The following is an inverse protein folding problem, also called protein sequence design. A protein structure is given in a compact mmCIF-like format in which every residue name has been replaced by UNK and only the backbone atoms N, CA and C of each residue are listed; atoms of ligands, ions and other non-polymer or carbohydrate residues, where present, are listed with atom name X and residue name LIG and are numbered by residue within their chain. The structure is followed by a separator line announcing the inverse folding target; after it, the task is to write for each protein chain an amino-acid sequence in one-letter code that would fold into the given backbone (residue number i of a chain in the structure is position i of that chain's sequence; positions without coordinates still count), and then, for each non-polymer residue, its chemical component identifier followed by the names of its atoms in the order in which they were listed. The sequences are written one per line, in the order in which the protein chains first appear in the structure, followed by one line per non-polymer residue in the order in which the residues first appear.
data_IF_435353284242
#
_entry.id   IF_435353284242
#
_cell.length_a   1.000
_cell.length_b   1.000
_cell.length_c   1.000
_cell.angle_alpha   90.00
_cell.angle_beta   90.00
_cell.angle_gamma   90.00
#
_symmetry.space_group_name_H-M   'P 1'
#
loop_
_entity.id
_entity.type
_entity.pdbx_description
1 polymer ?
#
# COMPACT_ATOMS: atom_id res chain seq x y z
N UNK A 1 -2.51 21.10 -7.88
CA UNK A 1 -1.58 20.43 -8.80
C UNK A 1 -2.18 18.95 -8.49
N UNK A 2 -2.02 18.08 -7.96
CA UNK A 2 -2.34 16.83 -7.68
C UNK A 2 -3.98 16.79 -7.87
N UNK A 3 -4.47 17.35 -7.14
CA UNK A 3 -6.21 17.39 -7.07
C UNK A 3 -6.58 17.51 -8.88
N UNK A 4 -6.10 18.35 -9.57
CA UNK A 4 -6.45 19.39 -11.07
C UNK A 4 -5.69 18.29 -11.74
N UNK A 5 -5.00 17.03 -11.49
CA UNK A 5 -4.49 15.86 -12.66
C UNK A 5 -5.77 14.67 -12.09
N UNK A 6 -5.75 14.47 -11.21
CA UNK A 6 -6.82 13.49 -10.53
C UNK A 6 -8.13 13.97 -11.25
N UNK A 7 -8.60 15.33 -11.42
CA UNK A 7 -9.65 15.96 -12.04
C UNK A 7 -9.37 15.68 -13.92
N UNK A 8 -8.23 15.38 -14.07
CA UNK A 8 -7.64 15.72 -15.89
C UNK A 8 -7.37 14.30 -16.12
N UNK A 9 -7.52 13.46 -15.37
CA UNK A 9 -6.64 12.43 -15.76
C UNK A 9 -7.32 11.14 -15.20
N UNK A 10 -7.53 9.64 -16.07
CA UNK A 10 -8.06 8.65 -14.86
C UNK A 10 -6.79 7.93 -13.65
N UNK A 11 -6.88 9.05 -13.15
CA UNK A 11 -5.84 8.67 -12.20
C UNK A 11 -6.51 8.07 -10.73
N UNK A 12 -6.27 6.56 -10.71
CA UNK A 12 -7.00 5.87 -9.36
C UNK A 12 -6.17 5.86 -8.65
N UNK A 13 -4.98 5.97 -8.38
CA UNK A 13 -4.12 6.02 -6.50
C UNK A 13 -2.90 6.76 -7.04
N UNK A 14 -2.40 7.58 -5.67
CA UNK A 14 -1.16 8.66 -5.50
C UNK A 14 -0.77 8.03 -4.51
N UNK A 15 0.53 7.59 -4.46
CA UNK A 15 1.87 7.58 -3.16
C UNK A 15 2.48 9.06 -2.94
N UNK A 16 2.41 9.25 -1.63
CA UNK A 16 3.53 10.58 -1.15
C UNK A 16 2.91 11.74 -1.75
N UNK A 17 1.70 12.32 -2.09
CA UNK A 17 1.23 13.77 -3.14
C UNK A 17 1.92 14.54 -2.04
N UNK A 18 2.59 14.67 -0.54
CA UNK A 18 2.54 15.99 0.25
C UNK A 18 3.64 15.68 0.50
N UNK A 19 4.58 16.24 1.42
CA UNK A 19 5.60 15.82 2.52
C UNK A 19 4.91 15.05 4.08
N UNK A 20 6.09 14.24 4.47
CA UNK A 20 5.75 13.26 5.45
C UNK A 20 5.35 14.05 6.66
N UNK A 21 5.23 15.26 6.89
CA UNK A 21 4.68 16.02 7.80
C UNK A 21 3.54 17.49 7.90
N UNK A 22 3.63 17.73 6.67
CA UNK A 22 2.44 18.29 6.26
C UNK A 22 0.82 17.40 6.13
N UNK A 23 0.52 17.40 7.61
CA UNK A 23 -0.51 16.83 8.00
C UNK A 23 -1.61 17.88 7.66
N UNK A 24 -1.84 18.57 7.88
CA UNK A 24 -3.14 19.55 7.31
C UNK A 24 -2.95 19.27 5.61
N UNK A 25 -1.72 19.14 5.09
CA UNK A 25 -1.96 19.43 3.46
C UNK A 25 -2.34 17.98 3.14
N UNK A 26 -2.33 17.22 4.04
CA UNK A 26 -2.96 15.65 3.62
C UNK A 26 -4.38 15.28 4.39
N UNK A 27 -4.38 16.01 5.05
CA UNK A 27 -6.33 16.23 5.36
C UNK A 27 -7.27 16.79 4.41
N UNK A 28 -6.64 18.14 3.82
CA UNK A 28 -7.67 18.87 2.86
C UNK A 28 -7.37 18.15 1.31
N UNK A 29 -6.34 17.45 1.42
CA UNK A 29 -6.36 16.46 0.19
C UNK A 29 -7.32 15.68 0.26
N UNK A 30 -7.48 14.90 1.14
CA UNK A 30 -8.04 13.55 1.53
C UNK A 30 -9.85 13.86 1.36
N UNK A 31 -10.10 14.55 2.06
CA UNK A 31 -11.13 15.55 2.01
C UNK A 31 -11.90 16.00 0.44
N UNK A 32 -10.81 16.79 -0.38
CA UNK A 32 -11.18 16.67 -2.04
C UNK A 32 -11.65 15.93 -2.60
N UNK A 33 -10.65 14.72 -2.72
CA UNK A 33 -10.22 13.44 -3.44
C UNK A 33 -10.06 12.51 -2.92
N UNK A 34 -9.83 12.06 -1.45
CA UNK A 34 -10.40 10.46 -1.16
C UNK A 34 -11.08 9.59 -1.20
N UNK A 35 -12.72 10.15 -1.74
CA UNK A 35 -13.81 9.75 -1.94
C UNK A 35 -13.37 9.03 -3.44
N UNK A 36 -13.01 9.32 -4.08
CA UNK A 36 -12.47 9.11 -5.43
C UNK A 36 -10.96 8.45 -5.92
N UNK A 37 -10.45 8.16 -5.26
CA UNK A 37 -8.69 7.77 -5.84
C UNK A 37 -8.47 7.33 -4.09
N UNK A 38 -7.43 6.13 -4.26
CA UNK A 38 -6.72 5.71 -3.56
C UNK A 38 -5.26 7.07 -3.12
N UNK A 39 -5.48 7.42 -1.53
CA UNK A 39 -4.18 8.32 -1.26
C UNK A 39 -3.52 7.42 -0.38
N UNK A 40 -2.07 6.78 -0.98
CA UNK A 40 -1.66 6.04 -0.31
C UNK A 40 -0.16 6.78 0.29
N UNK A 41 -0.74 6.76 2.16
CA UNK A 41 1.23 6.89 2.51
C UNK A 41 1.81 5.95 2.89
N UNK A 42 3.37 6.22 1.91
CA UNK A 42 4.71 5.68 2.27
C UNK A 42 5.35 6.48 3.38
N UNK A 43 6.00 7.24 3.09
CA UNK A 43 6.82 8.22 4.44
C UNK A 43 5.57 8.86 5.41
N UNK A 44 4.84 9.45 5.11
CA UNK A 44 3.96 10.07 5.92
C UNK A 44 3.56 8.87 6.97
N UNK A 45 3.72 7.34 6.56
CA UNK A 45 3.36 6.72 7.62
C UNK A 45 4.30 5.93 8.35
N UNK A 46 5.58 5.43 7.47
CA UNK A 46 6.66 4.65 7.53
C UNK A 46 6.38 3.54 8.23
N UNK A 47 5.21 2.63 8.06
CA UNK A 47 5.23 1.68 8.42
C UNK A 47 4.94 1.37 9.94
N UNK A 48 4.01 2.85 10.94
CA UNK A 48 4.47 2.69 12.12
C UNK A 48 3.11 2.69 12.46
N UNK A 49 2.80 2.18 13.88
CA UNK A 49 1.16 1.79 13.99
C UNK A 49 0.95 3.22 14.43
N UNK A 50 2.12 3.99 15.42
CA UNK A 50 0.79 5.26 15.81
C UNK A 50 0.75 6.23 14.69
N UNK A 51 1.91 6.52 13.98
CA UNK A 51 1.36 7.50 12.63
C UNK A 51 0.30 6.79 11.54
N UNK A 52 0.18 5.53 11.44
CA UNK A 52 -1.33 5.32 11.21
C UNK A 52 -2.53 5.67 11.67
N UNK A 53 -2.41 5.33 13.42
CA UNK A 53 -3.88 5.59 13.75
C UNK A 53 -4.02 7.69 14.00
N UNK A 54 -2.56 7.89 13.90
CA UNK A 54 -2.74 9.32 13.88
C UNK A 54 -3.60 9.59 12.45
N UNK A 55 -3.30 8.92 11.31
CA UNK A 55 -3.40 9.12 10.02
C UNK A 55 -4.86 9.04 9.76
N UNK A 56 -5.23 7.63 10.58
CA UNK A 56 -6.23 7.54 10.25
C UNK A 56 -7.86 8.61 11.20
N UNK A 57 -7.52 8.93 12.19
CA UNK A 57 -7.94 9.87 13.29
C UNK A 57 -8.39 11.21 12.70
N UNK A 58 -7.09 11.52 12.04
CA UNK A 58 -7.67 12.85 10.92
C UNK A 58 -7.68 12.66 9.55
N UNK A 59 -8.16 11.42 9.47
CA UNK A 59 -8.90 11.03 7.42
C UNK A 59 -7.43 11.67 6.75
N UNK A 60 -6.46 11.68 6.96
CA UNK A 60 -5.11 12.36 6.07
C UNK A 60 -4.95 11.63 4.80
N UNK A 61 -5.37 9.74 4.53
CA UNK A 61 -5.28 9.25 3.45
C UNK A 61 -6.10 7.85 3.72
N UNK A 62 -6.07 6.95 2.84
CA UNK A 62 -6.98 5.69 2.53
C UNK A 62 -6.30 4.83 2.40
N UNK A 63 -5.24 4.69 2.42
CA UNK A 63 -3.99 3.33 2.14
C UNK A 63 -3.03 3.67 2.48
N UNK A 64 -2.14 2.11 2.86
CA UNK A 64 -0.97 2.24 3.86
C UNK A 64 0.20 1.56 3.01
N UNK A 65 1.47 2.18 2.81
CA UNK A 65 2.30 1.63 2.59
C UNK A 65 2.97 0.45 3.13
N UNK A 66 2.62 -0.66 3.12
CA UNK A 66 3.39 -1.29 3.95
C UNK A 66 4.88 -2.46 3.40
N UNK A 67 5.59 -2.37 4.26
CA UNK A 67 7.71 -2.20 4.36
C UNK A 67 7.76 -2.17 5.32
N UNK A 68 8.15 -4.49 5.85
CA UNK A 68 8.61 -5.61 6.15
C UNK A 68 9.54 -4.98 7.13
N UNK A 69 10.72 -4.48 6.59
CA UNK A 69 11.76 -3.32 7.08
C UNK A 69 11.94 -2.07 8.10
N UNK A 70 10.98 -1.45 7.60
CA UNK A 70 10.23 -0.61 8.28
C UNK A 70 10.10 -0.87 9.67
N UNK A 71 9.35 -1.58 9.86
CA UNK A 71 8.18 -2.04 11.02
C UNK A 71 9.57 -2.83 11.95
N UNK A 72 10.23 -4.06 11.05
CA UNK A 72 11.30 -4.62 11.50
C UNK A 72 10.93 -5.38 12.02
N UNK A 73 10.27 -5.95 12.29
CA UNK A 73 9.52 -7.89 12.21
C UNK A 73 8.25 -8.02 11.40
N UNK A 74 8.21 -9.61 11.21
CA UNK A 74 6.75 -9.35 10.71
C UNK A 74 5.66 -9.57 11.60
N UNK A 75 5.99 -9.51 12.60
CA UNK A 75 4.87 -9.85 13.79
C UNK A 75 3.86 -8.11 14.26
N UNK A 76 5.35 -7.20 13.54
CA UNK A 76 4.89 -5.42 14.04
C UNK A 76 4.71 -5.39 12.45
N UNK A 77 4.69 -5.84 11.31
CA UNK A 77 4.13 -5.82 9.98
C UNK A 77 2.96 -6.30 9.83
N UNK A 78 2.40 -7.29 10.11
CA UNK A 78 0.86 -7.80 10.32
C UNK A 78 0.14 -6.53 11.24
N UNK A 79 0.51 -6.74 12.24
CA UNK A 79 -0.01 -5.98 13.23
C UNK A 79 -0.28 -4.66 12.54
N UNK A 80 0.55 -3.50 11.72
CA UNK A 80 0.20 -2.49 11.15
C UNK A 80 -0.97 -2.30 9.71
N UNK A 81 -0.99 -3.74 9.36
CA UNK A 81 -1.22 -3.70 8.27
C UNK A 81 -2.85 -4.46 8.47
N UNK A 82 -2.94 -5.12 9.54
CA UNK A 82 -4.11 -5.66 10.35
C UNK A 82 -5.04 -4.14 10.83
N UNK A 83 -4.67 -3.28 11.21
CA UNK A 83 -4.84 -1.96 11.70
C UNK A 83 -5.69 -1.04 10.61
N UNK A 84 -4.64 -1.14 9.28
CA UNK A 84 -4.85 -0.60 8.29
C UNK A 84 -6.52 -1.04 7.38
N UNK A 85 -6.09 -2.81 7.62
CA UNK A 85 -7.62 -3.50 7.27
C UNK A 85 -8.88 -2.94 7.97
N UNK A 86 -8.88 -2.70 9.57
CA UNK A 86 -9.90 -2.61 10.34
C UNK A 86 -9.83 -0.91 10.45
N UNK A 87 -9.50 -0.34 9.51
CA UNK A 87 -9.89 1.38 9.72
C UNK A 87 -10.65 1.60 8.40
N UNK A 88 -10.67 0.55 7.21
CA UNK A 88 -11.20 0.41 6.07
C UNK A 88 -10.49 0.58 5.22
N UNK A 89 -8.93 0.95 4.93
CA UNK A 89 -7.74 1.45 4.66
C UNK A 89 -7.35 0.21 3.26
N UNK A 90 -7.10 0.22 2.15
CA UNK A 90 -6.18 -0.30 1.35
C UNK A 90 -4.93 -0.77 1.49
N UNK A 91 -4.29 -1.77 2.23
CA UNK A 91 -2.81 -2.05 2.46
C UNK A 91 -2.30 -2.30 1.53
N UNK A 92 -0.52 -1.92 0.92
CA UNK A 92 -0.17 -1.99 -0.05
C UNK A 92 1.07 -3.41 0.56
N UNK A 93 1.86 -4.31 0.24
CA UNK A 93 2.56 -4.56 0.76
C UNK A 93 4.00 -4.22 -0.55
N UNK A 94 5.23 -3.89 0.01
CA UNK A 94 6.08 -3.20 -0.98
C UNK A 94 7.27 -3.74 -0.73
N UNK A 95 8.00 -3.69 -1.86
CA UNK A 95 9.53 -4.01 -2.24
C UNK A 95 10.54 -2.94 -1.80
N UNK A 96 11.48 -2.47 -1.76
CA UNK A 96 12.37 -1.48 -1.58
C UNK A 96 13.34 -1.36 -2.86
N UNK A 97 13.73 -0.32 -3.36
CA UNK A 97 14.96 -0.06 -3.95
C UNK A 97 15.89 -1.09 -4.33
N UNK A 98 16.50 -1.40 -3.46
CA UNK A 98 17.26 -2.68 -2.95
C UNK A 98 17.09 -3.70 -2.55
N UNK A 99 16.77 -4.70 -3.67
CA UNK A 99 16.26 -5.87 -2.96
C UNK A 99 16.88 -7.41 -3.71
N UNK A 100 16.51 -8.40 -3.12
CA UNK A 100 17.08 -9.48 -3.35
C UNK A 100 16.27 -10.66 -4.26
N UNK A 101 16.37 -11.50 -4.35
CA UNK A 101 15.88 -12.71 -4.98
C UNK A 101 14.53 -13.42 -3.87
N UNK A 102 14.89 -13.06 -2.86
CA UNK A 102 13.84 -13.71 -1.82
C UNK A 102 12.60 -12.97 -2.13
N UNK A 103 11.55 -13.66 -1.69
CA UNK A 103 9.85 -13.83 -2.74
C UNK A 103 8.96 -13.53 -0.94
N UNK A 104 9.55 -13.30 -0.18
CA UNK A 104 8.58 -12.98 1.50
C UNK A 104 7.64 -12.29 1.40
N UNK A 105 8.06 -11.10 0.71
CA UNK A 105 6.93 -10.37 0.22
C UNK A 105 5.31 -10.33 -0.29
N UNK A 106 5.63 -11.48 -1.12
CA UNK A 106 4.94 -12.46 -1.67
C UNK A 106 3.56 -13.10 -1.79
N UNK A 107 4.57 -13.99 -0.21
CA UNK A 107 4.02 -14.70 0.52
C UNK A 107 2.92 -13.91 1.64
N UNK A 108 3.38 -13.08 2.10
CA UNK A 108 3.03 -12.12 3.12
C UNK A 108 1.88 -11.24 2.75
N UNK A 109 2.02 -10.52 1.35
CA UNK A 109 0.54 -9.89 0.84
C UNK A 109 -0.33 -10.71 0.60
N UNK A 110 -0.01 -12.32 -0.05
CA UNK A 110 -1.19 -13.22 -0.58
C UNK A 110 -1.64 -13.36 1.27
N UNK A 111 -0.77 -13.98 1.89
CA UNK A 111 -0.95 -14.55 3.32
C UNK A 111 -1.71 -13.73 4.31
N UNK A 112 -1.63 -12.47 4.04
CA UNK A 112 -2.38 -11.38 5.29
C UNK A 112 -3.84 -10.82 4.49
N UNK A 113 -3.88 -11.39 3.39
CA UNK A 113 -4.74 -10.48 2.13
C UNK A 113 -4.61 -8.98 2.14
N UNK A 114 -3.37 -8.86 1.70
CA UNK A 114 -3.67 -7.37 1.12
C UNK A 114 -4.47 -6.84 0.62
N UNK A 115 -4.43 -7.53 -0.95
CA UNK A 115 -5.36 -7.16 -1.70
C UNK A 115 -4.38 -6.66 -3.12
N UNK A 116 -3.08 -5.99 -2.63
CA UNK A 116 -1.85 -5.34 -3.16
C UNK A 116 -0.88 -5.39 -2.78
N UNK A 117 0.24 -5.19 -4.19
CA UNK A 117 1.76 -5.23 -4.08
C UNK A 117 2.38 -4.55 -4.83
N UNK A 118 3.39 -4.13 -3.91
CA UNK A 118 4.13 -2.97 -4.97
C UNK A 118 5.29 -3.36 -5.16
N UNK A 119 6.39 -3.90 -6.28
CA UNK A 119 7.16 -5.09 -6.52
C UNK A 119 8.55 -4.35 -7.01
N UNK A 120 8.14 -3.24 -8.22
CA UNK A 120 8.37 -2.47 -9.19
C UNK A 120 8.70 -3.28 -10.95
N UNK A 121 9.60 -3.07 -11.39
CA UNK A 121 9.67 -3.24 -12.72
C UNK A 121 9.52 -5.00 -13.39
N UNK A 122 8.82 -4.99 -14.26
CA UNK A 122 9.31 -6.44 -14.41
C UNK A 122 10.77 -7.49 -15.14
N UNK A 123 11.33 -6.54 -14.75
CA UNK A 123 12.68 -6.76 -15.24
C UNK A 123 13.64 -6.90 -14.05
N UNK A 124 14.72 -7.33 -14.55
CA UNK A 124 15.69 -7.84 -12.89
C UNK A 124 15.24 -8.94 -12.41
N UNK A 125 15.91 -10.07 -12.10
CA UNK A 125 16.13 -11.21 -10.98
C UNK A 125 15.45 -10.30 -9.56
N UNK A 126 15.85 -9.80 -9.56
CA UNK A 126 15.08 -9.92 -7.64
C UNK A 126 13.59 -9.13 -7.62
N UNK A 127 13.40 -8.62 -9.35
CA UNK A 127 12.05 -7.98 -9.25
C UNK A 127 10.90 -9.71 -9.77
N UNK A 128 11.58 -9.82 -10.54
CA UNK A 128 10.98 -11.18 -11.20
C UNK A 128 10.60 -12.42 -10.22
N UNK A 129 11.19 -12.38 -9.02
CA UNK A 129 10.83 -13.81 -8.39
C UNK A 129 10.17 -13.01 -7.47
N UNK A 130 9.50 -12.15 -7.23
CA UNK A 130 7.83 -12.03 -6.28
C UNK A 130 6.74 -12.12 -7.05
N UNK A 131 6.53 -11.74 -8.88
CA UNK A 131 6.34 -12.24 -9.85
C UNK A 131 6.02 -13.54 -10.08
N UNK A 132 7.09 -14.40 -10.06
CA UNK A 132 6.65 -16.01 -10.30
C UNK A 132 6.41 -16.17 -9.02
N UNK A 133 6.80 -15.53 -8.02
CA UNK A 133 6.14 -16.28 -6.62
C UNK A 133 4.60 -16.41 -6.19
N UNK A 134 4.08 -14.94 -6.93
CA UNK A 134 2.79 -14.89 -7.09
C UNK A 134 2.19 -15.80 -8.29
N UNK A 135 2.88 -15.95 -9.42
CA UNK A 135 2.24 -16.86 -10.31
C UNK A 135 2.30 -18.31 -9.61
N UNK A 136 3.44 -18.72 -8.75
CA UNK A 136 3.21 -19.74 -8.23
C UNK A 136 2.17 -20.11 -7.28
N UNK A 137 1.92 -19.07 -7.04
CA UNK A 137 0.63 -19.33 -5.45
C UNK A 137 -0.78 -19.74 -6.34
N UNK A 138 -0.97 -18.65 -7.61
CA UNK A 138 -1.99 -18.54 -8.02
C UNK A 138 -2.40 -19.66 -8.89
N UNK A 139 -1.70 -20.58 -9.39
CA UNK A 139 -1.40 -22.26 -9.68
C UNK A 139 -2.04 -23.03 -8.47
N UNK A 140 -1.95 -22.75 -6.89
CA UNK A 140 -2.21 -23.56 -6.31
C UNK A 140 -3.39 -23.31 -5.21
N UNK A 141 -3.53 -21.99 -5.58
CA UNK A 141 -4.56 -21.38 -4.75
C UNK A 141 -5.69 -21.28 -5.52
N UNK A 142 -7.17 -21.41 -5.10
CA UNK A 142 -8.21 -21.57 -6.08
C UNK A 142 -8.93 -20.18 -5.94
N UNK A 143 -8.72 -19.27 -4.98
CA UNK A 143 -9.17 -18.02 -4.55
C UNK A 143 -9.22 -16.37 -5.74
N UNK A 144 -8.65 -17.12 -6.55
CA UNK A 144 -8.36 -15.89 -8.06
C UNK A 144 -7.23 -14.82 -7.39
N UNK A 145 -7.71 -14.24 -8.52
CA UNK A 145 -6.51 -12.48 -8.33
C UNK A 145 -7.71 -11.33 -7.89
N UNK A 146 -7.05 -10.81 -7.17
CA UNK A 146 -7.63 -10.06 -6.20
C UNK A 146 -7.97 -8.65 -7.44
N UNK A 147 -9.03 -8.58 -8.26
CA UNK A 147 -9.44 -7.25 -8.84
C UNK A 147 -9.40 -5.83 -8.39
N UNK A 148 -9.82 -4.70 -9.16
CA UNK A 148 -9.94 -3.04 -8.98
C UNK A 148 -10.53 -2.60 -7.45
N UNK A 149 -11.47 -3.54 -7.34
CA UNK A 149 -12.21 -4.07 -5.97
C UNK A 149 -11.04 -3.62 -4.67
N UNK A 150 -9.90 -4.01 -4.90
CA UNK A 150 -8.87 -3.63 -3.42
C UNK A 150 -8.18 -2.22 -3.36
N UNK A 151 -8.53 -1.44 -4.56
CA UNK A 151 -8.13 -0.04 -4.64
C UNK A 151 -9.47 0.64 -3.91
N UNK A 152 -8.22 1.57 -2.67
CA UNK A 152 -9.56 2.66 -2.24
C UNK A 152 -9.74 3.70 -3.08
N UNK A 153 -10.93 4.34 -3.01
CA UNK A 153 -11.72 3.59 -1.76
C UNK A 153 -12.85 2.42 -1.84
N UNK A 154 -12.82 2.27 -0.96
CA UNK A 154 -14.32 0.70 -0.68
C UNK A 154 -15.22 0.94 -0.63
#
# INVERSE_FOLDING_TARGET
RVADWIDAYPVVSVEDPLAEDDWMGWERLAARVGDRVQLLGDDLLATNAERLDRAVDAGAANAALIKPNQAGTITRTRRVLERAQDAGWAPVVSARSGETCDATIADLAVGLDAGQIKIGSLARSERLAKYNRLLGIARTYDGGVAGSDTLAPR
#
